data_IF_720090503668
#
_entry.id   IF_720090503668
#
_cell.length_a   1.000
_cell.length_b   1.000
_cell.length_c   1.000
_cell.angle_alpha   90.00
_cell.angle_beta   90.00
_cell.angle_gamma   90.00
#
_symmetry.space_group_name_H-M   'P 1'
#
loop_
_entity.id
_entity.type
_entity.pdbx_description
1 polymer ?
#
# COMPACT_ATOMS: atom_id res chain seq x y z
N UNK A 1 -89.51 16.74 -63.28
CA UNK A 1 -88.95 15.89 -64.74
C UNK A 1 -88.20 16.37 -65.28
N UNK A 2 -86.38 15.35 -64.50
CA UNK A 2 -85.52 15.60 -65.12
C UNK A 2 -85.21 14.18 -65.88
N UNK A 3 -85.93 14.37 -67.17
CA UNK A 3 -85.70 13.24 -68.56
C UNK A 3 -84.30 12.73 -68.47
N UNK A 4 -84.20 11.31 -67.97
CA UNK A 4 -83.38 10.68 -68.03
C UNK A 4 -83.06 10.64 -69.58
N UNK A 5 -81.68 11.40 -70.07
CA UNK A 5 -81.40 11.30 -71.59
C UNK A 5 -80.19 9.90 -71.02
N UNK A 6 -79.89 9.06 -72.23
CA UNK A 6 -78.62 8.52 -72.32
C UNK A 6 -77.78 9.21 -72.52
N UNK A 7 -76.35 9.36 -72.10
CA UNK A 7 -75.16 10.22 -71.65
C UNK A 7 -74.30 9.83 -72.70
N UNK A 8 -74.39 11.01 -74.09
CA UNK A 8 -73.71 11.20 -74.78
C UNK A 8 -72.16 10.83 -74.98
N UNK A 9 -71.48 9.98 -76.08
CA UNK A 9 -70.03 9.38 -75.76
C UNK A 9 -69.10 10.42 -75.19
N UNK A 10 -69.36 11.63 -75.49
CA UNK A 10 -68.04 12.97 -75.01
C UNK A 10 -68.78 12.64 -73.35
N UNK A 11 -69.58 12.56 -72.83
CA UNK A 11 -70.35 12.78 -71.77
C UNK A 11 -69.65 11.31 -70.37
N UNK A 12 -69.83 10.61 -71.23
CA UNK A 12 -69.26 9.45 -70.76
C UNK A 12 -67.78 9.08 -70.97
N UNK A 13 -66.90 9.53 -71.79
CA UNK A 13 -65.53 9.75 -71.70
C UNK A 13 -65.19 10.67 -70.68
N UNK A 14 -65.74 11.81 -70.28
CA UNK A 14 -65.61 12.95 -69.11
C UNK A 14 -65.80 12.23 -67.81
N UNK A 15 -66.62 11.30 -68.10
CA UNK A 15 -66.65 10.26 -66.95
C UNK A 15 -66.04 9.90 -65.91
N UNK A 16 -65.58 8.63 -66.97
CA UNK A 16 -64.24 8.50 -67.13
C UNK A 16 -63.32 8.56 -67.04
N UNK A 17 -62.90 9.94 -67.32
CA UNK A 17 -62.02 10.55 -67.15
C UNK A 17 -61.68 11.08 -65.65
N UNK A 18 -62.88 11.31 -65.38
CA UNK A 18 -63.48 11.56 -63.67
C UNK A 18 -62.68 10.41 -62.75
N UNK A 19 -63.46 9.63 -63.07
CA UNK A 19 -62.79 8.11 -62.34
C UNK A 19 -61.42 7.73 -62.10
N UNK A 20 -60.85 7.91 -63.65
CA UNK A 20 -59.13 7.50 -63.63
C UNK A 20 -58.69 8.37 -62.34
N UNK A 21 -59.07 9.94 -62.71
CA UNK A 21 -58.38 10.99 -61.98
C UNK A 21 -58.94 10.86 -60.32
N UNK A 22 -59.75 10.09 -59.91
CA UNK A 22 -60.22 9.75 -58.81
C UNK A 22 -59.23 8.85 -58.32
N UNK A 23 -59.32 7.50 -58.73
CA UNK A 23 -58.49 6.65 -58.56
C UNK A 23 -57.21 6.89 -58.57
N UNK A 24 -56.40 7.97 -58.95
CA UNK A 24 -55.30 8.35 -59.29
C UNK A 24 -55.03 9.47 -57.79
N UNK A 25 -55.71 9.75 -57.65
CA UNK A 25 -55.78 11.03 -56.53
C UNK A 25 -55.84 9.77 -55.19
N UNK A 26 -56.73 9.06 -55.05
CA UNK A 26 -56.71 8.08 -54.35
C UNK A 26 -55.55 7.33 -53.94
N UNK A 27 -55.26 6.79 -55.26
CA UNK A 27 -53.28 6.01 -54.79
C UNK A 27 -51.98 7.39 -54.23
N UNK A 28 -52.17 8.29 -54.55
CA UNK A 28 -51.39 9.41 -54.72
C UNK A 28 -51.79 9.84 -53.06
N UNK A 29 -52.85 9.91 -52.30
CA UNK A 29 -53.23 10.27 -50.83
C UNK A 29 -52.80 9.04 -50.23
N UNK A 30 -52.88 7.39 -50.82
CA UNK A 30 -52.45 6.80 -50.06
C UNK A 30 -51.36 6.30 -49.69
N UNK A 31 -50.75 6.15 -50.92
CA UNK A 31 -48.77 6.76 -51.01
C UNK A 31 -48.22 7.60 -50.10
N UNK A 32 -49.03 8.52 -50.22
CA UNK A 32 -48.58 9.84 -48.64
C UNK A 32 -48.49 9.61 -47.27
N UNK A 33 -49.91 8.92 -47.13
CA UNK A 33 -50.15 8.20 -45.83
C UNK A 33 -49.42 6.95 -45.59
N UNK A 34 -48.79 6.25 -46.42
CA UNK A 34 -47.99 5.29 -45.84
C UNK A 34 -46.88 5.85 -45.84
N UNK A 35 -45.91 6.83 -46.51
CA UNK A 35 -44.91 7.82 -46.30
C UNK A 35 -45.13 8.39 -44.74
N UNK A 36 -46.06 9.09 -44.78
CA UNK A 36 -45.63 9.88 -43.57
C UNK A 36 -45.54 8.41 -42.35
N UNK A 37 -46.77 7.54 -42.21
CA UNK A 37 -46.58 6.76 -41.37
C UNK A 37 -44.84 6.41 -41.49
N UNK A 38 -44.38 5.88 -42.24
CA UNK A 38 -43.09 5.32 -42.30
C UNK A 38 -41.93 5.87 -41.94
N UNK A 39 -42.12 7.48 -41.85
CA UNK A 39 -41.35 8.62 -41.12
C UNK A 39 -41.20 8.52 -39.97
N UNK A 40 -42.96 8.30 -39.28
CA UNK A 40 -43.44 8.39 -37.96
C UNK A 40 -42.55 7.20 -37.16
N UNK A 41 -42.58 6.09 -37.88
CA UNK A 41 -41.65 4.40 -37.59
C UNK A 41 -40.96 4.58 -37.28
N UNK A 42 -40.30 5.16 -38.54
CA UNK A 42 -38.44 5.30 -38.71
C UNK A 42 -37.74 6.39 -37.27
N UNK A 43 -38.50 7.35 -36.88
CA UNK A 43 -38.33 8.03 -35.78
C UNK A 43 -38.74 6.93 -34.40
N UNK A 44 -39.41 7.00 -34.34
CA UNK A 44 -40.12 6.30 -33.30
C UNK A 44 -38.83 4.76 -32.69
N UNK A 45 -38.42 3.84 -33.89
CA UNK A 45 -37.85 3.20 -33.21
C UNK A 45 -36.19 3.78 -33.58
N UNK A 46 -35.94 4.54 -34.29
CA UNK A 46 -34.64 5.11 -34.27
C UNK A 46 -34.20 5.83 -32.69
N UNK A 47 -35.28 6.87 -32.17
CA UNK A 47 -35.17 6.72 -30.58
C UNK A 47 -35.23 5.85 -29.75
N UNK A 48 -35.90 4.58 -29.72
CA UNK A 48 -35.82 3.80 -29.08
C UNK A 48 -34.50 3.04 -28.86
N UNK A 49 -34.02 2.72 -30.08
CA UNK A 49 -32.56 2.06 -30.50
C UNK A 49 -31.56 2.95 -29.24
N UNK A 50 -31.37 3.86 -30.12
CA UNK A 50 -30.45 4.95 -29.49
C UNK A 50 -30.71 5.10 -27.96
N UNK A 51 -32.18 4.97 -27.14
CA UNK A 51 -31.97 5.13 -25.96
C UNK A 51 -31.98 3.64 -25.36
N UNK A 52 -31.88 2.65 -26.05
CA UNK A 52 -31.66 1.53 -25.52
C UNK A 52 -30.01 1.34 -25.00
N UNK A 53 -29.31 1.77 -26.17
CA UNK A 53 -28.07 1.58 -26.22
C UNK A 53 -27.26 2.70 -25.61
N UNK A 54 -28.00 3.92 -25.13
CA UNK A 54 -27.40 5.11 -24.20
C UNK A 54 -27.93 4.23 -22.92
N UNK A 55 -28.39 3.74 -22.35
CA UNK A 55 -28.85 3.02 -21.04
C UNK A 55 -27.79 2.06 -20.84
N UNK A 56 -27.54 0.83 -22.08
CA UNK A 56 -26.50 -0.12 -21.53
C UNK A 56 -25.10 0.50 -21.39
N UNK A 57 -24.81 1.55 -22.13
CA UNK A 57 -23.46 3.06 -22.75
C UNK A 57 -23.27 3.48 -21.12
N UNK A 58 -24.26 3.87 -20.66
CA UNK A 58 -24.05 4.26 -18.93
C UNK A 58 -24.54 3.60 -17.65
N UNK A 59 -24.71 1.76 -17.96
CA UNK A 59 -24.54 1.30 -17.13
C UNK A 59 -23.08 0.75 -16.98
N UNK A 60 -22.59 0.04 -18.32
CA UNK A 60 -21.42 -0.02 -18.21
C UNK A 60 -20.21 1.35 -17.95
N UNK A 61 -20.00 2.38 -18.17
CA UNK A 61 -19.84 3.53 -17.80
C UNK A 61 -19.80 3.56 -16.01
N UNK A 62 -20.84 3.48 -15.50
CA UNK A 62 -20.74 3.68 -13.94
C UNK A 62 -19.89 2.63 -13.67
N UNK A 63 -20.34 1.15 -13.89
CA UNK A 63 -19.66 0.16 -13.57
C UNK A 63 -17.94 0.42 -13.66
N UNK A 64 -17.72 0.95 -14.77
CA UNK A 64 -15.98 1.29 -15.04
C UNK A 64 -15.66 2.47 -13.92
N UNK A 65 -16.57 3.86 -14.19
CA UNK A 65 -15.96 4.83 -12.70
C UNK A 65 -15.88 4.10 -10.82
N UNK A 66 -17.31 2.92 -10.95
CA UNK A 66 -17.04 2.91 -9.72
C UNK A 66 -15.58 1.72 -9.17
N UNK A 67 -15.38 1.01 -10.23
CA UNK A 67 -14.37 0.17 -10.57
C UNK A 67 -12.81 0.89 -9.94
N UNK A 68 -12.91 2.10 -10.87
CA UNK A 68 -11.74 3.22 -11.03
C UNK A 68 -11.45 3.74 -9.39
N UNK A 69 -12.88 4.08 -8.75
CA UNK A 69 -12.44 4.47 -7.53
C UNK A 69 -12.23 4.21 -6.52
N UNK A 70 -12.49 2.45 -7.13
CA UNK A 70 -12.17 1.61 -5.96
C UNK A 70 -10.13 1.29 -5.73
N UNK A 71 -10.13 1.18 -7.22
CA UNK A 71 -8.73 0.98 -7.86
C UNK A 71 -7.80 2.68 -6.78
N UNK A 72 -8.40 3.59 -7.30
CA UNK A 72 -7.85 4.80 -6.51
C UNK A 72 -7.38 5.02 -5.32
N UNK A 73 -8.92 4.39 -4.12
CA UNK A 73 -8.38 4.13 -2.79
C UNK A 73 -7.84 3.16 -2.57
N UNK A 74 -7.60 1.74 -3.24
CA UNK A 74 -6.66 1.05 -2.83
C UNK A 74 -4.98 2.07 -2.96
N UNK A 75 -5.14 2.27 -4.15
CA UNK A 75 -3.70 2.61 -4.60
C UNK A 75 -3.32 4.05 -3.43
N UNK A 76 -4.20 4.84 -3.04
CA UNK A 76 -3.89 5.89 -2.06
C UNK A 76 -3.74 4.97 -0.78
N UNK A 77 -4.22 3.90 -0.27
CA UNK A 77 -3.93 2.92 1.07
C UNK A 77 -2.51 2.82 1.00
N UNK A 78 -2.30 1.76 -0.22
CA UNK A 78 -1.11 0.95 -0.57
C UNK A 78 0.33 2.02 -0.44
N UNK A 79 0.13 3.81 -0.65
CA UNK A 79 1.03 4.55 -0.87
C UNK A 79 1.16 5.15 0.63
N UNK A 80 -0.23 5.40 1.16
CA UNK A 80 0.21 5.56 2.89
C UNK A 80 0.80 4.43 3.68
N UNK A 81 0.19 2.95 3.24
CA UNK A 81 1.15 2.33 3.97
C UNK A 81 2.82 2.41 3.81
N UNK A 82 3.13 2.38 2.31
CA UNK A 82 4.64 2.14 1.87
C UNK A 82 5.01 3.50 3.06
N UNK A 83 5.24 4.81 3.04
CA UNK A 83 5.17 5.93 3.79
C UNK A 83 5.35 5.54 4.70
N UNK A 84 4.20 5.07 5.28
CA UNK A 84 4.47 4.39 7.21
C UNK A 84 5.60 3.78 7.18
N UNK A 85 6.01 2.36 6.16
CA UNK A 85 6.84 1.27 6.52
C UNK A 85 8.41 2.34 5.70
N UNK A 86 8.00 2.88 5.37
CA UNK A 86 9.49 3.58 5.21
C UNK A 86 10.08 4.64 6.43
N UNK A 87 9.06 5.37 6.67
CA UNK A 87 9.38 6.28 8.10
C UNK A 87 9.51 5.02 9.18
N UNK A 88 9.36 3.89 9.83
CA UNK A 88 9.14 2.95 10.52
C UNK A 88 10.60 2.39 10.52
N UNK A 89 11.12 2.40 9.41
CA UNK A 89 12.40 1.29 8.36
C UNK A 89 13.44 3.02 8.83
N UNK A 90 13.22 3.96 8.47
CA UNK A 90 14.51 4.71 9.28
C UNK A 90 14.49 5.29 10.20
N UNK A 91 13.60 5.19 10.98
CA UNK A 91 13.38 5.35 12.37
C UNK A 91 14.49 4.14 13.20
N UNK A 92 14.13 3.11 12.96
CA UNK A 92 14.67 2.04 13.08
C UNK A 92 16.29 2.00 12.49
N UNK A 93 16.83 2.54 11.13
CA UNK A 93 18.08 2.93 10.83
C UNK A 93 18.72 3.86 11.82
N UNK A 94 18.23 4.60 12.20
CA UNK A 94 18.89 6.04 12.95
C UNK A 94 19.16 5.58 14.76
N UNK A 95 18.44 4.38 15.21
CA UNK A 95 18.19 3.98 16.20
C UNK A 95 19.67 3.09 16.30
N UNK A 96 19.47 2.48 14.98
CA UNK A 96 20.91 1.35 14.86
C UNK A 96 22.12 2.14 14.68
N UNK A 97 22.20 3.19 13.89
CA UNK A 97 23.46 4.06 13.65
C UNK A 97 23.62 4.59 14.73
N UNK A 98 22.65 4.92 15.90
CA UNK A 98 23.03 5.18 16.86
C UNK A 98 23.70 4.30 18.10
N UNK A 99 23.38 3.35 18.36
CA UNK A 99 23.75 2.35 18.76
C UNK A 99 25.28 1.63 18.49
N UNK A 100 25.28 1.38 16.67
CA UNK A 100 26.82 1.20 16.41
C UNK A 100 27.99 2.18 16.88
N UNK A 101 27.34 3.67 16.79
CA UNK A 101 28.34 4.76 17.37
C UNK A 101 28.35 4.66 18.61
N UNK A 102 27.70 4.37 19.38
CA UNK A 102 27.71 4.09 21.10
C UNK A 102 28.81 3.16 21.66
N UNK A 103 28.68 1.70 20.45
CA UNK A 103 29.38 0.83 20.50
C UNK A 103 31.07 1.57 20.46
N UNK A 104 31.19 1.87 19.36
CA UNK A 104 32.26 2.14 18.75
C UNK A 104 33.22 3.34 19.47
N UNK A 105 32.19 3.95 20.47
CA UNK A 105 32.53 4.90 21.51
C UNK A 105 33.47 3.95 23.00
N UNK A 106 32.08 2.74 23.05
CA UNK A 106 33.20 2.21 24.10
C UNK A 106 33.80 1.47 23.22
N UNK A 107 34.54 1.00 22.29
CA UNK A 107 35.41 0.43 21.53
C UNK A 107 36.79 1.72 22.09
N UNK A 108 36.52 2.59 21.60
CA UNK A 108 37.66 3.84 22.31
C UNK A 108 37.97 3.71 23.91
N UNK A 109 37.07 3.31 24.58
CA UNK A 109 37.39 3.48 26.09
C UNK A 109 38.84 2.61 25.65
N UNK A 110 38.87 1.48 25.59
CA UNK A 110 39.61 0.56 26.22
C UNK A 110 41.15 1.04 25.82
N UNK A 111 41.25 2.50 24.75
CA UNK A 111 42.50 3.12 23.99
C UNK A 111 43.06 4.10 25.69
N UNK A 112 42.58 4.25 26.56
CA UNK A 112 42.60 5.00 27.59
C UNK A 112 42.40 4.03 28.91
N UNK A 113 44.03 3.56 28.88
CA UNK A 113 44.62 2.75 29.81
C UNK A 113 44.38 3.02 31.34
N UNK A 114 44.34 4.65 31.97
CA UNK A 114 43.93 4.84 33.25
C UNK A 114 42.03 4.84 33.24
N UNK A 115 41.34 5.19 32.89
CA UNK A 115 39.87 5.12 32.74
C UNK A 115 39.53 3.76 32.37
N UNK A 116 40.13 2.91 31.23
CA UNK A 116 39.75 1.37 31.50
C UNK A 116 40.49 0.50 32.34
N UNK A 117 41.20 0.84 33.10
CA UNK A 117 41.77 0.11 34.88
C UNK A 117 40.52 0.23 35.64
N UNK A 118 40.69 1.70 35.44
CA UNK A 118 39.02 1.81 37.14
C UNK A 118 38.26 1.08 36.58
N UNK A 119 37.55 1.24 35.40
CA UNK A 119 36.91 0.40 34.77
C UNK A 119 36.28 -0.98 35.28
N UNK A 120 37.87 -1.75 34.63
CA UNK A 120 37.65 -3.22 34.63
C UNK A 120 37.63 -3.36 36.14
N UNK A 121 38.24 -2.43 37.11
CA UNK A 121 37.78 -2.70 38.48
C UNK A 121 36.73 -2.75 38.89
N UNK A 122 35.86 -1.82 38.75
CA UNK A 122 34.64 -1.63 38.79
C UNK A 122 33.79 -2.88 38.49
N UNK A 123 33.79 -3.31 37.55
CA UNK A 123 33.10 -4.71 36.49
C UNK A 123 33.29 -5.81 37.23
N UNK A 124 34.55 -6.46 37.82
CA UNK A 124 35.22 -7.19 38.50
C UNK A 124 34.36 -7.28 40.10
N UNK A 125 34.14 -6.08 40.45
CA UNK A 125 33.91 -6.00 41.95
C UNK A 125 32.91 -5.69 42.12
N UNK A 126 31.75 -5.49 40.49
CA UNK A 126 30.12 -5.45 40.36
C UNK A 126 30.03 -7.10 40.19
N UNK A 127 30.88 -7.88 39.31
CA UNK A 127 30.40 -9.37 39.53
C UNK A 127 30.53 -9.99 40.52
N UNK A 128 31.78 -9.52 41.47
CA UNK A 128 32.28 -10.54 42.50
C UNK A 128 30.79 -10.01 43.57
N UNK A 129 29.84 -8.90 44.08
CA UNK A 129 29.17 -8.80 44.73
C UNK A 129 27.66 -9.21 43.75
N UNK A 130 27.59 -9.88 42.59
CA UNK A 130 26.54 -10.40 42.51
C UNK A 130 26.53 -11.71 42.81
N UNK A 131 27.99 -12.70 42.71
CA UNK A 131 28.11 -13.78 42.63
C UNK A 131 28.01 -14.24 44.34
N UNK A 132 28.79 -13.40 44.76
CA UNK A 132 29.21 -14.17 46.64
C UNK A 132 29.87 -14.72 47.26
N UNK A 133 30.39 -15.88 46.17
CA UNK A 133 30.79 -17.06 46.75
C UNK A 133 33.02 -16.78 46.54
N UNK A 134 33.16 -17.82 47.40
CA UNK A 134 34.38 -17.93 47.93
C UNK A 134 35.79 -18.01 46.73
N UNK A 135 35.34 -18.71 45.86
CA UNK A 135 36.18 -18.79 44.46
C UNK A 135 35.51 -18.33 43.00
N UNK A 136 35.82 -17.42 42.61
CA UNK A 136 35.52 -16.48 41.29
C UNK A 136 36.18 -17.04 40.07
N UNK A 137 35.78 -17.77 39.01
CA UNK A 137 36.76 -17.77 37.53
C UNK A 137 36.65 -16.57 36.77
N UNK A 138 37.20 -15.71 36.40
CA UNK A 138 37.32 -15.00 35.96
C UNK A 138 37.73 -14.92 34.38
N UNK A 139 36.77 -14.98 33.35
CA UNK A 139 36.80 -14.75 31.74
C UNK A 139 37.45 -13.43 31.31
N UNK A 140 38.44 -13.09 30.81
CA UNK A 140 38.65 -12.03 30.46
C UNK A 140 39.11 -12.17 28.53
N UNK A 141 39.34 -11.23 27.88
CA UNK A 141 40.01 -11.06 26.41
C UNK A 141 41.98 -11.47 27.06
N UNK A 142 42.30 -11.94 25.80
CA UNK A 142 43.59 -12.39 25.40
C UNK A 142 44.61 -10.95 25.95
N UNK A 143 44.45 -10.05 25.44
CA UNK A 143 45.25 -8.71 25.86
C UNK A 143 44.94 -7.63 26.96
N UNK A 144 43.90 -7.80 27.53
CA UNK A 144 43.45 -7.42 28.70
C UNK A 144 43.91 -8.04 30.01
N UNK A 145 44.49 -9.64 29.91
CA UNK A 145 45.60 -10.46 31.12
C UNK A 145 46.06 -9.73 32.02
N UNK A 146 47.08 -8.57 31.76
CA UNK A 146 47.97 -8.00 32.37
C UNK A 146 47.02 -7.02 32.95
N UNK A 147 45.81 -6.00 32.68
CA UNK A 147 45.38 -5.14 33.00
C UNK A 147 44.12 -5.93 34.15
N UNK A 148 43.70 -6.88 33.92
CA UNK A 148 43.05 -7.77 34.90
C UNK A 148 43.65 -7.95 36.01
N UNK A 149 44.58 -8.90 36.05
CA UNK A 149 45.77 -9.59 37.16
C UNK A 149 46.33 -8.39 37.98
N UNK A 150 46.44 -7.02 37.23
CA UNK A 150 46.95 -5.73 38.77
C UNK A 150 45.71 -5.21 39.16
N UNK A 151 44.57 -5.63 38.54
CA UNK A 151 42.80 -4.88 39.11
C UNK A 151 42.60 -5.92 40.36
N UNK A 152 43.10 -7.10 40.18
CA UNK A 152 42.38 -8.32 41.62
C UNK A 152 42.85 -8.34 42.76
N UNK A 153 43.82 -7.52 42.89
CA UNK A 153 44.32 -7.76 44.17
C UNK A 153 43.28 -6.17 45.12
N UNK A 154 43.81 -4.98 44.66
CA UNK A 154 42.53 -3.59 44.55
C UNK A 154 41.45 -4.71 44.95
N UNK A 155 40.57 -4.95 44.18
CA UNK A 155 38.92 -5.40 43.95
C UNK A 155 38.75 -6.62 45.26
N UNK A 156 40.02 -7.51 45.72
CA UNK A 156 40.04 -8.33 46.90
C UNK A 156 40.21 -8.01 48.12
N UNK A 157 41.44 -6.38 48.20
CA UNK A 157 40.95 -5.71 49.13
C UNK A 157 39.75 -4.71 49.36
N UNK A 158 39.06 -4.26 48.73
CA UNK A 158 37.71 -3.62 48.35
C UNK A 158 36.34 -4.70 48.71
N UNK A 159 36.69 -5.81 48.46
CA UNK A 159 35.53 -6.79 48.02
C UNK A 159 35.61 -7.28 50.06
N UNK A 160 36.64 -7.60 50.84
CA UNK A 160 36.64 -7.72 52.12
C UNK A 160 36.43 -7.06 52.93
N UNK A 161 36.58 -5.53 52.58
CA UNK A 161 36.29 -4.49 53.17
C UNK A 161 34.67 -4.60 53.50
N UNK A 162 34.11 -4.96 52.26
CA UNK A 162 32.53 -5.02 52.23
C UNK A 162 31.87 -5.97 52.90
N UNK A 163 32.37 -6.88 52.63
CA UNK A 163 31.55 -8.30 52.82
C UNK A 163 32.31 -9.09 53.80
N UNK A 164 33.48 -8.89 54.55
CA UNK A 164 34.44 -9.50 55.42
C UNK A 164 35.13 -10.81 55.04
N UNK A 165 34.64 -11.27 53.70
CA UNK A 165 35.59 -12.02 53.46
C UNK A 165 36.05 -12.22 52.11
N UNK A 166 37.04 -12.80 52.38
CA UNK A 166 38.29 -12.55 50.98
C UNK A 166 37.97 -13.62 49.55
N UNK A 167 37.10 -13.22 48.42
CA UNK A 167 37.56 -14.06 47.47
C UNK A 167 38.65 -14.51 46.95
N UNK A 168 38.72 -15.92 46.37
CA UNK A 168 39.78 -16.25 45.31
C UNK A 168 39.70 -15.59 44.13
N UNK A 169 40.34 -15.53 43.48
CA UNK A 169 40.10 -15.10 41.93
C UNK A 169 41.02 -15.74 41.05
N UNK A 170 40.46 -16.26 40.22
CA UNK A 170 41.97 -17.09 39.28
C UNK A 170 41.22 -16.84 37.52
N UNK A 171 42.18 -16.50 37.08
CA UNK A 171 42.09 -16.22 35.66
C UNK A 171 41.80 -17.37 34.74
N UNK A 172 40.41 -17.43 34.06
CA UNK A 172 40.51 -18.96 32.95
C UNK A 172 41.01 -19.11 31.64
N UNK A 173 42.03 -19.92 31.05
CA UNK A 173 42.89 -20.00 29.75
C UNK A 173 41.43 -20.14 28.77
N UNK A 174 40.40 -20.47 29.23
CA UNK A 174 39.32 -19.99 27.59
C UNK A 174 39.25 -18.77 27.68
N UNK A 175 39.65 -17.94 26.98
CA UNK A 175 39.61 -16.42 26.73
C UNK A 175 38.50 -16.49 26.00
N UNK A 176 37.72 -15.16 26.17
CA UNK A 176 37.00 -14.31 25.01
C UNK A 176 37.26 -13.66 24.02
N UNK A 177 36.16 -14.17 22.96
CA UNK A 177 36.75 -13.82 21.60
C UNK A 177 37.01 -12.75 21.69
N UNK A 178 38.03 -12.10 20.68
CA UNK A 178 38.50 -11.14 20.35
C UNK A 178 37.66 -9.99 19.59
N UNK A 179 37.47 -9.09 19.72
CA UNK A 179 36.44 -7.91 19.38
C UNK A 179 37.28 -7.63 17.62
N UNK A 180 35.54 -7.58 17.26
CA UNK A 180 35.38 -7.33 15.30
C UNK A 180 35.51 -6.09 16.06
#
# INVERSE_FOLDING_TARGET
>A
MSTARPLNDDEVFDEMKKMVAFIKQEALEKAREIKVKADEEFNIEKAKIVRQESLNIEAVFERKIKQAEVQKRIAQSNHINKTRLKILQERQQVLDDLFEEANQRIHQVSDDQDTYHTLIEGLILQGAYALMEPEIDIRCRQQDVDVVTSALETVADRYEESMQSRPNFTISEDYLPESR
#
